data_IF_087126701079
#
_entry.id   IF_087126701079
#
_cell.length_a   1.000
_cell.length_b   1.000
_cell.length_c   1.000
_cell.angle_alpha   90.00
_cell.angle_beta   90.00
_cell.angle_gamma   90.00
#
_symmetry.space_group_name_H-M   'P 1'
#
loop_
_entity.id
_entity.type
_entity.pdbx_description
1 polymer ?
#
# COMPACT_ATOMS: atom_id res chain seq x y z
N UNK A 1 7.96 -23.23 4.64
CA UNK A 1 7.68 -23.43 6.11
C UNK A 1 6.00 -23.90 5.98
N UNK A 2 5.24 -24.62 5.33
CA UNK A 2 4.20 -24.79 5.50
C UNK A 2 3.27 -25.84 6.77
N UNK A 3 2.86 -25.87 7.47
CA UNK A 3 2.36 -26.13 8.66
C UNK A 3 1.06 -26.64 8.57
N UNK A 4 0.75 -28.12 7.77
CA UNK A 4 -0.78 -28.44 7.85
C UNK A 4 -1.61 -28.53 9.14
N UNK A 5 -3.04 -28.47 9.01
CA UNK A 5 -3.79 -28.36 10.35
C UNK A 5 -3.71 -29.89 11.31
N UNK A 6 -3.60 -29.91 12.10
CA UNK A 6 -3.06 -31.48 12.82
C UNK A 6 -2.07 -31.49 13.04
N UNK A 7 -0.58 -31.51 12.56
CA UNK A 7 0.40 -32.21 13.26
C UNK A 7 1.59 -30.59 13.73
N UNK A 8 1.81 -31.10 14.61
CA UNK A 8 2.74 -30.12 16.04
C UNK A 8 4.62 -30.28 15.38
N UNK A 9 4.71 -31.20 13.99
CA UNK A 9 6.13 -30.72 13.64
C UNK A 9 5.95 -30.14 12.13
N UNK A 10 6.42 -29.23 11.50
CA UNK A 10 7.24 -28.89 10.76
C UNK A 10 8.03 -29.39 9.48
N UNK A 11 7.54 -29.37 8.18
CA UNK A 11 8.59 -29.83 7.21
C UNK A 11 9.39 -28.41 6.51
N UNK A 12 10.74 -29.13 7.32
CA UNK A 12 12.29 -27.95 6.80
C UNK A 12 12.70 -28.77 5.37
N UNK A 13 12.08 -27.46 4.14
CA UNK A 13 12.59 -28.12 2.60
C UNK A 13 13.37 -27.01 2.54
N UNK A 14 14.73 -27.10 2.46
CA UNK A 14 15.45 -26.59 1.32
C UNK A 14 15.58 -26.96 0.28
N UNK A 15 15.29 -25.47 -0.24
CA UNK A 15 15.35 -25.74 -1.91
C UNK A 15 16.22 -24.86 -2.69
N UNK A 16 17.25 -25.12 -3.27
CA UNK A 16 17.95 -24.38 -4.11
C UNK A 16 17.24 -23.58 -5.13
N UNK A 17 16.78 -21.91 -4.79
CA UNK A 17 16.43 -21.41 -5.67
C UNK A 17 17.66 -20.65 -5.96
N UNK A 18 17.42 -20.54 -7.91
CA UNK A 18 18.62 -19.10 -8.56
C UNK A 18 18.29 -18.06 -8.37
N UNK A 19 18.78 -17.22 -7.98
CA UNK A 19 18.45 -15.74 -7.80
C UNK A 19 18.24 -15.10 -8.91
N UNK A 20 16.83 -14.64 -8.96
CA UNK A 20 16.41 -13.98 -10.28
C UNK A 20 16.68 -12.64 -10.00
N UNK A 21 17.03 -11.98 -10.54
CA UNK A 21 17.57 -10.32 -10.77
C UNK A 21 16.09 -9.66 -10.96
N UNK A 22 15.20 -9.41 -10.04
CA UNK A 22 14.32 -8.54 -10.79
C UNK A 22 14.21 -7.17 -11.02
N UNK A 23 12.92 -7.13 -12.40
CA UNK A 23 13.04 -6.17 -12.66
C UNK A 23 12.12 -4.88 -12.25
N UNK A 24 11.00 -4.69 -11.01
CA UNK A 24 10.82 -4.48 -10.43
C UNK A 24 11.52 -2.89 -9.80
N UNK A 25 10.78 -1.82 -9.86
CA UNK A 25 11.39 -0.69 -9.41
C UNK A 25 10.53 0.24 -8.27
N UNK A 26 10.83 0.85 -7.45
CA UNK A 26 10.16 1.65 -6.59
C UNK A 26 10.83 2.69 -7.28
N UNK A 27 9.52 3.53 -6.74
CA UNK A 27 9.16 4.97 -6.58
C UNK A 27 8.91 5.55 -5.39
N UNK A 28 9.01 6.67 -5.03
CA UNK A 28 8.87 7.64 -3.81
C UNK A 28 8.08 8.78 -4.39
N UNK A 29 7.14 9.52 -3.30
CA UNK A 29 6.17 10.33 -3.36
C UNK A 29 6.18 11.08 -2.07
N UNK A 30 6.65 12.22 -2.00
CA UNK A 30 7.17 13.23 -1.30
C UNK A 30 6.19 14.43 -0.74
N UNK A 31 5.08 14.57 0.24
CA UNK A 31 4.24 15.32 0.66
C UNK A 31 4.75 16.34 1.30
N UNK A 32 5.16 17.48 1.33
CA UNK A 32 5.54 18.70 2.23
C UNK A 32 4.49 19.09 3.15
N UNK A 33 4.37 18.46 4.60
CA UNK A 33 3.49 18.90 6.03
C UNK A 33 3.44 19.81 6.00
N UNK A 34 2.29 20.02 7.12
CA UNK A 34 2.62 21.53 7.77
C UNK A 34 3.52 21.23 9.08
N UNK A 35 4.08 22.12 9.42
CA UNK A 35 5.15 22.32 10.69
C UNK A 35 4.74 21.75 11.35
N UNK A 36 5.48 20.91 12.17
CA UNK A 36 5.25 19.78 13.36
C UNK A 36 4.30 18.72 13.05
N UNK A 37 3.78 18.55 11.86
CA UNK A 37 3.27 17.41 11.35
C UNK A 37 3.99 15.80 12.07
N UNK A 38 3.42 15.24 12.84
CA UNK A 38 4.59 13.72 12.79
C UNK A 38 3.89 12.36 12.68
N UNK A 39 4.55 11.31 12.61
CA UNK A 39 3.88 10.46 11.97
C UNK A 39 3.10 9.24 13.22
N UNK A 40 3.19 10.04 14.35
CA UNK A 40 1.72 9.53 15.30
C UNK A 40 0.63 10.09 15.02
N UNK A 41 0.78 10.97 14.49
CA UNK A 41 -0.64 12.19 14.10
C UNK A 41 -1.42 11.60 12.73
N UNK A 42 -0.56 10.63 12.10
CA UNK A 42 -1.17 9.73 10.85
C UNK A 42 -2.00 8.68 11.48
N UNK A 43 -1.06 7.82 12.93
CA UNK A 43 -1.23 6.52 13.13
C UNK A 43 -2.71 6.89 13.70
N UNK A 44 -2.52 8.25 14.45
CA UNK A 44 -3.67 8.50 15.42
C UNK A 44 -5.27 8.79 14.25
N UNK A 45 -4.80 9.30 12.90
CA UNK A 45 -6.13 9.56 12.09
C UNK A 45 -6.62 7.75 11.54
N UNK A 46 -5.28 7.25 11.84
CA UNK A 46 -6.26 6.15 10.94
C UNK A 46 -6.63 5.13 11.94
N UNK A 47 -6.53 5.19 13.21
CA UNK A 47 -7.46 4.82 14.38
C UNK A 47 -8.71 5.53 14.42
N UNK A 48 -8.73 6.37 14.82
CA UNK A 48 -9.63 7.66 14.91
C UNK A 48 -10.99 7.17 13.98
N UNK A 49 -10.03 6.74 12.61
CA UNK A 49 -11.28 6.71 11.28
C UNK A 49 -11.65 5.37 11.31
N UNK A 50 -11.51 4.61 11.88
CA UNK A 50 -11.38 3.21 11.89
C UNK A 50 -11.08 2.46 10.41
N UNK A 51 -9.88 3.22 9.82
CA UNK A 51 -9.03 2.85 8.95
C UNK A 51 -8.49 1.71 8.68
N UNK A 52 -7.78 1.33 9.90
CA UNK A 52 -7.44 0.07 10.45
C UNK A 52 -8.92 -1.51 10.02
N UNK A 53 -9.91 -1.36 9.78
CA UNK A 53 -11.15 -1.96 9.38
C UNK A 53 -11.30 -2.05 7.97
N UNK A 54 -10.12 -1.72 7.51
CA UNK A 54 -9.91 -2.11 5.91
C UNK A 54 -10.21 -3.08 5.30
N UNK A 55 -11.20 -3.90 4.79
CA UNK A 55 -10.86 -5.68 4.28
C UNK A 55 -10.36 -5.20 2.73
N UNK A 56 -9.40 -6.09 2.41
CA UNK A 56 -8.50 -5.43 0.96
C UNK A 56 -9.30 -6.54 -0.03
N UNK A 57 -9.71 -6.01 -1.27
CA UNK A 57 -10.23 -6.56 -1.88
C UNK A 57 -9.13 -7.28 -2.92
N UNK A 58 -9.23 -8.90 -2.72
CA UNK A 58 -8.74 -9.94 -3.48
C UNK A 58 -8.40 -9.07 -4.85
N UNK A 59 -6.75 -9.76 -4.83
CA UNK A 59 -6.04 -9.86 -6.10
C UNK A 59 -4.91 -8.38 -6.04
N UNK A 60 -4.74 -8.37 -4.95
CA UNK A 60 -3.57 -6.82 -4.18
C UNK A 60 -3.77 -5.37 -4.77
N UNK A 61 -5.15 -5.17 -5.37
CA UNK A 61 -4.97 -3.90 -5.69
C UNK A 61 -5.68 -2.95 -5.03
N UNK A 62 -6.40 -3.61 -3.45
CA UNK A 62 -7.32 -3.36 -2.63
C UNK A 62 -6.20 -1.92 -1.86
N UNK A 63 -4.84 -2.55 -1.41
CA UNK A 63 -3.99 -1.61 -0.79
C UNK A 63 -3.85 -0.49 -1.33
N UNK A 64 -3.88 -0.01 -2.66
CA UNK A 64 -3.38 1.11 -3.77
C UNK A 64 -4.61 1.75 -3.31
N UNK A 65 -5.81 1.40 -3.21
CA UNK A 65 -7.39 2.23 -3.01
C UNK A 65 -6.69 3.11 -1.46
N UNK A 66 -6.53 1.98 -0.62
CA UNK A 66 -6.43 2.57 1.26
C UNK A 66 -5.16 3.43 1.07
N UNK A 67 -4.41 3.23 0.25
CA UNK A 67 -3.47 4.43 0.57
C UNK A 67 -3.93 6.20 -0.40
N UNK A 68 -4.98 5.71 -1.00
CA UNK A 68 -5.37 6.80 -1.53
C UNK A 68 -6.38 7.54 -0.45
N UNK A 69 -6.80 6.87 -0.03
CA UNK A 69 -7.85 7.11 1.28
C UNK A 69 -6.89 7.74 2.23
N UNK A 70 -5.93 6.75 2.72
CA UNK A 70 -5.45 8.03 4.16
C UNK A 70 -4.64 9.12 3.43
N UNK A 71 -4.24 9.32 2.43
CA UNK A 71 -3.35 10.54 1.81
C UNK A 71 -4.84 11.78 1.96
N UNK A 72 -5.72 11.21 1.16
CA UNK A 72 -7.05 11.86 0.95
C UNK A 72 -7.32 12.50 2.48
N UNK A 73 -7.83 11.60 3.54
CA UNK A 73 -7.86 11.95 4.47
C UNK A 73 -6.51 12.88 5.21
N UNK A 74 -5.35 12.97 5.01
CA UNK A 74 -4.43 14.08 5.31
C UNK A 74 -5.03 14.98 4.44
N UNK A 75 -4.96 15.26 2.86
CA UNK A 75 -5.42 16.37 2.50
C UNK A 75 -6.81 17.20 3.32
N UNK A 76 -7.69 16.69 3.21
CA UNK A 76 -9.17 17.00 4.02
C UNK A 76 -8.94 17.81 5.17
N UNK A 77 -7.46 17.30 5.96
CA UNK A 77 -7.55 17.74 7.54
C UNK A 77 -6.55 18.85 7.56
N UNK A 78 -5.96 19.24 6.36
CA UNK A 78 -4.91 20.16 5.36
C UNK A 78 -3.07 19.74 6.03
N UNK A 79 -3.03 18.89 6.61
CA UNK A 79 -1.72 17.88 7.26
C UNK A 79 -0.96 18.36 5.57
N UNK A 80 -1.62 18.01 4.60
CA UNK A 80 -0.33 17.72 3.50
C UNK A 80 -1.01 18.82 2.15
N UNK A 81 -0.58 19.12 1.06
CA UNK A 81 -1.34 19.83 0.49
C UNK A 81 -2.86 19.72 -0.61
N UNK A 82 -3.42 20.10 -0.65
CA UNK A 82 -4.89 19.68 -1.15
C UNK A 82 -4.85 18.74 -2.52
N UNK A 83 -3.90 19.08 -3.19
CA UNK A 83 -3.68 18.40 -4.60
C UNK A 83 -3.38 17.05 -4.57
N UNK A 84 -2.42 16.64 -3.22
CA UNK A 84 -1.42 15.22 -3.10
C UNK A 84 -2.32 14.20 -3.19
N UNK A 85 -3.37 13.91 -3.26
CA UNK A 85 -4.41 12.94 -2.98
C UNK A 85 -4.68 12.73 -5.05
N UNK A 86 -4.86 13.39 -5.67
CA UNK A 86 -5.39 13.63 -6.66
C UNK A 86 -4.24 13.66 -7.94
N UNK A 87 -3.17 14.32 -7.65
CA UNK A 87 -1.49 14.19 -8.10
C UNK A 87 -1.00 12.40 -8.04
N UNK A 88 -1.25 11.92 -6.41
CA UNK A 88 -0.55 10.48 -6.49
C UNK A 88 -1.43 9.34 -7.35
N UNK A 89 -2.70 9.67 -7.63
CA UNK A 89 -3.93 8.87 -8.01
C UNK A 89 -3.14 8.33 -9.49
N UNK A 90 -2.95 8.83 -10.53
CA UNK A 90 -2.63 8.21 -11.74
C UNK A 90 -1.11 7.13 -11.29
N UNK A 91 -0.58 7.91 -10.48
CA UNK A 91 0.82 6.91 -10.43
C UNK A 91 0.37 5.65 -9.22
N UNK A 92 -0.70 5.36 -8.23
CA UNK A 92 -0.66 4.72 -7.92
C UNK A 92 -1.10 3.46 -8.46
N UNK A 93 -1.99 3.76 -9.96
CA UNK A 93 -2.55 2.57 -10.57
C UNK A 93 -1.52 2.04 -11.53
N UNK A 94 -0.32 1.89 -11.25
CA UNK A 94 0.81 1.42 -11.74
C UNK A 94 1.36 0.11 -11.11
N UNK A 95 2.35 -0.41 -12.00
CA UNK A 95 3.42 -1.45 -11.13
C UNK A 95 4.34 -1.04 -12.07
N UNK A 96 5.02 -0.55 -11.26
CA UNK A 96 6.79 -0.10 -11.90
C UNK A 96 7.94 -0.96 -12.18
N UNK A 97 8.40 -0.82 -13.43
CA UNK A 97 9.12 -1.71 -14.01
C UNK A 97 10.40 -1.14 -14.48
N UNK A 98 11.54 -1.55 -14.65
CA UNK A 98 12.96 -1.12 -15.15
C UNK A 98 12.70 -0.61 -16.65
N UNK A 99 12.18 -1.89 -16.94
CA UNK A 99 12.44 -2.17 -19.31
C UNK A 99 10.95 -1.79 -18.98
N UNK A 100 9.90 -2.03 -18.48
CA UNK A 100 8.20 -2.31 -19.57
C UNK A 100 7.74 -0.98 -19.26
N UNK A 101 6.96 -0.19 -19.84
CA UNK A 101 6.13 1.13 -20.26
C UNK A 101 4.95 0.69 -18.70
N UNK A 102 4.55 1.68 -18.51
CA UNK A 102 3.44 1.14 -17.14
C UNK A 102 2.28 1.58 -17.90
N UNK A 103 1.86 0.13 -16.87
CA UNK A 103 0.65 -0.70 -17.34
C UNK A 103 -0.15 -0.55 -15.81
N UNK A 104 -1.79 0.49 -16.57
CA UNK A 104 -2.37 -0.12 -15.35
C UNK A 104 -3.30 -0.97 -15.14
N UNK A 105 -2.92 -1.58 -14.11
CA UNK A 105 -4.17 -2.48 -13.16
C UNK A 105 -5.28 -2.08 -13.18
N UNK A 106 -6.41 -3.01 -13.46
CA UNK A 106 -7.80 -2.22 -12.72
C UNK A 106 -7.59 -1.95 -11.32
N UNK A 107 -8.27 -1.00 -10.61
CA UNK A 107 -8.20 -0.75 -9.12
C UNK A 107 -9.93 -1.82 -8.91
N UNK A 108 -9.50 -2.28 -7.71
CA UNK A 108 -10.71 -2.91 -7.32
C UNK A 108 -10.58 -2.54 -5.63
N UNK A 109 -11.82 -1.56 -5.29
CA UNK A 109 -12.15 -1.28 -3.85
C UNK A 109 -12.40 -2.03 -2.87
N UNK A 110 -11.41 -2.09 -1.91
CA UNK A 110 -12.15 -3.14 -0.78
C UNK A 110 -12.92 -2.61 0.13
N UNK A 111 -13.40 -3.37 1.30
CA UNK A 111 -14.63 -2.57 2.09
C UNK A 111 -14.24 -2.28 3.33
N UNK A 112 -14.90 -0.76 3.46
CA UNK A 112 -14.67 -0.22 5.22
C UNK A 112 -15.53 -0.97 6.07
N UNK A 113 -15.43 -0.59 7.38
CA UNK A 113 -16.52 -1.81 8.31
C UNK A 113 -15.92 -0.45 9.48
#
# INVERSE_FOLDING_TARGET
>A
MRADPGFIDGILEWTQQAYLLTHSAIRHWDFPGVKRFRVCDVAMHIRDAHRFRYDISGGGSGCRYWVRVIVSNMTKKGRIASTSANSLWPDLLYRYHTIQNRKPPSMVQGTFH
#
